data_IF_544562730270
#
_entry.id   IF_544562730270
#
_cell.length_a   1.000
_cell.length_b   1.000
_cell.length_c   1.000
_cell.angle_alpha   90.00
_cell.angle_beta   90.00
_cell.angle_gamma   90.00
#
_symmetry.space_group_name_H-M   'P 1'
#
loop_
_entity.id
_entity.type
_entity.pdbx_description
1 polymer ?
#
# COMPACT_ATOMS: atom_id res chain seq x y z
N UNK A 1 7.12 7.45 5.21
CA UNK A 1 6.97 8.70 4.68
C UNK A 1 7.65 9.06 3.40
N UNK A 2 7.46 9.41 2.66
CA UNK A 2 8.09 9.97 1.28
C UNK A 2 7.41 11.08 0.74
N UNK A 3 8.81 12.35 0.80
CA UNK A 3 8.56 13.43 0.47
C UNK A 3 8.53 13.58 -1.27
N UNK A 4 7.53 13.66 -2.06
CA UNK A 4 6.80 13.68 -3.28
C UNK A 4 6.76 14.78 -4.10
N UNK A 5 7.87 15.81 -4.44
CA UNK A 5 7.36 16.85 -5.30
C UNK A 5 6.62 18.17 -3.97
N UNK A 6 7.03 17.93 -2.86
CA UNK A 6 6.46 18.49 -2.23
C UNK A 6 5.32 18.15 -1.09
N UNK A 7 4.58 16.96 -1.30
CA UNK A 7 3.64 16.24 -0.74
C UNK A 7 4.20 15.42 0.13
N UNK A 8 3.56 14.98 1.34
CA UNK A 8 4.28 13.65 2.11
C UNK A 8 3.47 12.07 2.10
N UNK A 9 3.66 11.22 1.72
CA UNK A 9 3.25 10.02 1.26
C UNK A 9 3.30 9.00 2.53
N UNK A 10 2.21 8.70 3.19
CA UNK A 10 2.70 7.58 4.27
C UNK A 10 2.12 6.49 3.90
N UNK A 11 2.70 5.79 3.64
CA UNK A 11 2.42 4.20 3.47
C UNK A 11 2.39 3.32 4.71
N UNK A 12 1.81 2.29 4.93
CA UNK A 12 1.62 0.99 5.97
C UNK A 12 3.13 0.73 6.25
N UNK A 13 3.93 -0.06 4.91
CA UNK A 13 5.34 -0.88 5.43
C UNK A 13 5.93 -0.40 4.36
N UNK A 14 7.47 0.31 4.45
CA UNK A 14 8.51 0.23 3.68
C UNK A 14 9.37 -0.60 4.38
N UNK A 15 9.80 -1.74 3.44
CA UNK A 15 11.44 -2.36 2.93
C UNK A 15 12.65 -1.87 2.82
N UNK A 16 13.13 -0.83 3.07
CA UNK A 16 13.78 0.08 2.52
C UNK A 16 15.29 -1.22 1.70
N UNK A 17 15.77 -2.31 2.25
CA UNK A 17 16.65 -2.95 1.65
C UNK A 17 16.25 -3.40 0.15
N UNK A 18 14.95 -3.98 0.40
CA UNK A 18 14.26 -4.12 -1.02
C UNK A 18 13.35 -2.91 -2.47
N UNK A 19 13.66 -1.99 -1.23
CA UNK A 19 12.97 -0.93 -2.32
C UNK A 19 11.10 -1.10 -2.29
N UNK A 20 10.88 -1.65 -1.75
CA UNK A 20 9.18 -2.51 -1.37
C UNK A 20 8.25 -1.83 -0.16
N UNK A 21 7.47 -0.98 -0.73
CA UNK A 21 5.88 -0.93 -0.15
C UNK A 21 5.48 -2.02 0.00
N UNK A 22 4.22 -1.82 1.47
CA UNK A 22 3.38 -2.76 1.40
C UNK A 22 2.01 -1.99 2.00
N UNK A 23 0.98 -1.98 1.28
CA UNK A 23 -0.22 -1.36 1.75
C UNK A 23 -1.36 -2.42 2.03
N UNK A 24 -1.66 -1.91 3.10
CA UNK A 24 -2.92 -2.75 3.95
C UNK A 24 -3.81 -2.48 3.38
N UNK A 25 -4.85 -3.01 2.42
CA UNK A 25 -6.11 -2.61 1.96
C UNK A 25 -7.03 -3.39 2.34
N UNK A 26 -7.63 -3.08 3.60
CA UNK A 26 -8.68 -2.99 4.08
C UNK A 26 -10.21 -2.33 3.18
N UNK A 27 -11.07 -3.43 2.26
CA UNK A 27 -12.39 -3.15 1.81
C UNK A 27 -13.13 -1.90 2.81
N UNK A 28 -13.01 -1.83 3.79
CA UNK A 28 -13.13 -0.96 4.44
C UNK A 28 -12.98 0.62 4.37
N UNK A 29 -12.25 0.89 3.51
CA UNK A 29 -11.47 2.37 3.62
C UNK A 29 -12.45 2.76 2.21
N UNK A 30 -13.15 1.85 1.41
CA UNK A 30 -14.27 2.80 0.23
C UNK A 30 -15.59 2.86 0.53
N UNK A 31 -16.23 2.31 2.05
CA UNK A 31 -17.35 2.23 2.34
C UNK A 31 -17.78 3.17 3.57
N UNK A 32 -17.08 3.96 3.93
CA UNK A 32 -17.23 4.59 5.35
C UNK A 32 -16.90 5.95 4.75
N UNK A 33 -18.04 6.69 5.18
CA UNK A 33 -17.79 8.31 4.87
C UNK A 33 -17.10 9.12 5.21
N UNK A 34 -16.44 8.68 6.30
CA UNK A 34 -15.36 8.85 7.24
C UNK A 34 -13.67 9.20 6.20
N UNK A 35 -13.61 8.22 5.64
CA UNK A 35 -12.61 8.38 4.82
C UNK A 35 -12.71 8.37 3.33
N UNK A 36 -13.78 8.33 2.66
CA UNK A 36 -14.40 9.42 1.55
C UNK A 36 -14.12 10.95 1.65
N UNK A 37 -14.65 11.36 2.78
CA UNK A 37 -14.93 12.78 2.82
C UNK A 37 -16.36 13.33 2.03
N UNK A 38 -17.06 12.17 2.13
CA UNK A 38 -18.47 12.27 1.10
C UNK A 38 -17.80 12.06 -0.50
N UNK A 39 -16.48 12.06 -0.96
CA UNK A 39 -16.67 12.14 -2.40
C UNK A 39 -17.00 10.17 -2.95
N UNK A 40 -17.51 10.79 -4.06
CA UNK A 40 -17.71 8.99 -4.87
C UNK A 40 -17.01 8.37 -4.51
N UNK A 41 -16.75 7.22 -4.39
CA UNK A 41 -15.68 5.97 -4.47
C UNK A 41 -15.19 5.70 -5.40
N UNK A 42 -15.20 6.17 -6.92
CA UNK A 42 -14.75 6.29 -7.60
C UNK A 42 -13.37 7.44 -7.90
N UNK A 43 -13.80 8.35 -7.33
CA UNK A 43 -12.70 9.52 -6.96
C UNK A 43 -11.79 9.11 -6.28
N UNK A 44 -12.09 8.07 -5.29
CA UNK A 44 -11.37 7.81 -3.77
C UNK A 44 -10.11 7.22 -4.94
N UNK A 45 -10.90 5.82 -5.27
CA UNK A 45 -9.85 5.14 -5.66
C UNK A 45 -9.03 5.63 -6.73
N UNK A 46 -9.82 6.85 -7.80
CA UNK A 46 -8.78 7.53 -9.05
C UNK A 46 -7.57 8.68 -8.18
N UNK A 47 -7.92 8.96 -6.81
CA UNK A 47 -7.18 9.55 -6.19
C UNK A 47 -5.79 8.52 -5.79
N UNK A 48 -6.16 7.73 -5.00
CA UNK A 48 -4.90 6.28 -4.53
C UNK A 48 -4.39 5.74 -5.50
N UNK A 49 -5.09 5.86 -6.59
CA UNK A 49 -4.23 5.63 -8.20
C UNK A 49 -2.96 6.56 -8.56
N UNK A 50 -3.37 7.70 -8.80
CA UNK A 50 -2.54 8.96 -8.71
C UNK A 50 -1.42 9.18 -7.51
N UNK A 51 -1.73 8.92 -6.31
CA UNK A 51 -0.96 8.81 -4.87
C UNK A 51 0.01 7.73 -5.18
N UNK A 52 -0.59 6.40 -5.87
CA UNK A 52 0.39 5.51 -5.75
C UNK A 52 1.31 5.65 -7.45
N UNK A 53 1.26 6.23 -8.34
CA UNK A 53 1.60 6.15 -9.73
C UNK A 53 2.87 7.37 -9.01
N UNK A 54 2.81 8.45 -8.57
CA UNK A 54 3.51 9.57 -8.13
C UNK A 54 4.52 8.88 -7.06
N UNK A 55 4.36 8.00 -6.28
CA UNK A 55 4.97 6.94 -5.56
C UNK A 55 5.90 6.33 -6.20
N UNK A 56 5.78 5.60 -7.03
CA UNK A 56 6.29 4.75 -7.99
C UNK A 56 7.42 5.48 -9.11
N UNK A 57 7.05 6.65 -9.24
CA UNK A 57 7.66 7.42 -10.40
C UNK A 57 8.84 8.04 -9.56
N UNK A 58 8.68 8.36 -8.10
CA UNK A 58 9.58 9.28 -7.45
C UNK A 58 10.75 8.28 -6.75
N UNK A 59 10.28 7.09 -6.42
CA UNK A 59 10.83 5.86 -5.14
C UNK A 59 11.54 5.20 -6.03
N UNK A 60 11.04 4.78 -7.34
CA UNK A 60 10.98 3.08 -8.32
C UNK A 60 11.02 2.30 -7.22
N UNK A 61 9.76 1.83 -6.14
CA UNK A 61 9.89 1.41 -5.42
C UNK A 61 8.55 0.28 -5.77
N UNK A 62 8.55 -0.74 -5.51
CA UNK A 62 7.96 -2.01 -5.97
C UNK A 62 6.78 -2.00 -5.02
N UNK A 63 5.14 -2.07 -5.12
CA UNK A 63 4.52 -1.81 -4.18
C UNK A 63 3.70 -3.45 -4.61
N UNK A 64 3.43 -3.82 -3.45
CA UNK A 64 2.26 -5.18 -2.96
C UNK A 64 1.13 -4.30 -1.94
N UNK A 65 0.15 -5.20 -2.16
CA UNK A 65 -1.14 -4.93 -1.54
C UNK A 65 -1.31 -6.35 -0.87
N UNK A 66 -2.00 -6.32 0.33
CA UNK A 66 -2.93 -7.48 0.87
C UNK A 66 -4.11 -7.32 1.57
N UNK A 67 -4.91 -7.38 2.00
CA UNK A 67 -6.28 -7.50 2.54
C UNK A 67 -6.46 -8.14 3.72
N UNK A 68 -7.32 -7.92 4.77
CA UNK A 68 -7.37 -8.95 5.75
C UNK A 68 -7.38 -10.58 5.79
N UNK A 69 -7.98 -10.92 4.35
CA UNK A 69 -7.89 -12.46 3.77
C UNK A 69 -6.24 -13.03 3.86
N UNK A 70 -5.91 -12.42 3.31
CA UNK A 70 -4.55 -12.60 2.95
C UNK A 70 -3.51 -12.80 4.74
N UNK A 71 -3.67 -11.42 5.50
CA UNK A 71 -3.51 -11.12 6.80
C UNK A 71 -3.96 -12.60 8.02
N UNK A 72 -5.11 -12.83 7.47
CA UNK A 72 -5.62 -14.01 8.92
C UNK A 72 -5.04 -15.43 8.43
N UNK A 73 -4.49 -15.07 7.24
CA UNK A 73 -3.70 -16.73 6.84
C UNK A 73 -2.68 -16.40 7.07
N UNK A 74 -1.78 -17.23 7.79
CA UNK A 74 -0.27 -16.86 7.93
C UNK A 74 0.37 -17.76 7.18
N UNK A 75 0.16 -19.12 6.18
CA UNK A 75 0.71 -19.56 4.75
C UNK A 75 0.60 -18.15 4.00
N UNK A 76 -0.43 -17.98 3.43
CA UNK A 76 -0.79 -17.30 2.33
C UNK A 76 -0.14 -15.85 2.78
N UNK A 77 0.09 -15.02 3.59
CA UNK A 77 0.73 -13.93 3.89
C UNK A 77 2.23 -13.77 3.75
N UNK A 78 2.68 -15.14 4.71
CA UNK A 78 4.25 -15.99 4.40
C UNK A 78 4.69 -16.22 2.79
N UNK A 79 3.76 -16.64 2.00
CA UNK A 79 4.14 -16.52 0.68
C UNK A 79 4.14 -15.48 -0.21
N UNK A 80 3.19 -14.63 0.14
CA UNK A 80 3.60 -13.00 -0.53
C UNK A 80 4.13 -12.88 0.06
N UNK A 81 4.57 -11.71 1.05
CA UNK A 81 5.85 -11.50 1.84
C UNK A 81 7.29 -11.89 1.32
N UNK A 82 7.18 -13.12 0.81
CA UNK A 82 8.34 -13.84 0.33
C UNK A 82 8.87 -13.90 -1.12
N UNK A 83 7.41 -14.23 -1.79
CA UNK A 83 7.39 -13.30 -2.91
C UNK A 83 7.85 -12.27 -3.77
N UNK A 84 7.50 -11.63 -2.79
CA UNK A 84 7.99 -9.90 -3.01
C UNK A 84 9.14 -9.56 -2.44
N UNK A 85 10.03 -10.65 -2.04
CA UNK A 85 11.43 -10.34 -1.41
C UNK A 85 11.71 -9.53 -0.31
N UNK A 86 10.78 -9.61 0.64
CA UNK A 86 10.71 -9.30 1.65
C UNK A 86 11.89 -9.78 2.95
N UNK A 87 12.78 -9.49 3.65
CA UNK A 87 13.51 -9.75 4.17
C UNK A 87 12.88 -10.66 5.63
N UNK A 88 13.40 -12.33 5.20
CA UNK A 88 13.09 -12.94 6.57
C UNK A 88 13.56 -12.89 7.81
N UNK A 89 13.59 -12.34 9.01
CA UNK A 89 14.82 -12.68 10.35
C UNK A 89 14.74 -13.88 10.23
N UNK A 90 16.13 -14.23 10.77
CA UNK A 90 16.33 -15.42 10.78
C UNK A 90 16.50 -16.10 11.88
#
# INVERSE_FOLDING_TARGET
MFDVAGHDYVVDFYWRKSNLVGEFDGRVKYTRDEYTGGAPAGDVVWREKKREDALRAATRARVIRWTWADAMDPLAMRQLLTAAGVPRRA
#
